data_IF_295967052608
#
_entry.id   IF_295967052608
#
_cell.length_a   1.000
_cell.length_b   1.000
_cell.length_c   1.000
_cell.angle_alpha   90.00
_cell.angle_beta   90.00
_cell.angle_gamma   90.00
#
_symmetry.space_group_name_H-M   'P 1'
#
loop_
_entity.id
_entity.type
_entity.pdbx_description
1 polymer ?
#
# COMPACT_ATOMS: atom_id res chain seq x y z
N UNK A 1 4.59 -17.65 12.08
CA UNK A 1 4.83 -15.97 12.45
C UNK A 1 4.20 -15.61 11.64
N UNK A 2 2.91 -15.01 11.83
CA UNK A 2 2.36 -14.33 10.28
C UNK A 2 3.06 -13.08 9.63
N UNK A 3 2.72 -12.82 8.67
CA UNK A 3 3.26 -11.59 7.90
C UNK A 3 2.11 -10.27 7.84
N UNK A 4 2.07 -9.25 8.10
CA UNK A 4 1.15 -8.38 8.04
C UNK A 4 1.70 -7.38 6.67
N UNK A 5 0.83 -7.37 5.74
CA UNK A 5 1.46 -6.22 4.78
C UNK A 5 0.64 -5.04 5.09
N UNK A 6 1.75 -3.98 4.67
CA UNK A 6 1.34 -2.67 5.23
C UNK A 6 1.29 -1.96 3.70
N UNK A 7 0.24 -1.53 3.38
CA UNK A 7 0.09 -0.19 2.07
C UNK A 7 0.27 0.55 2.84
N UNK A 8 0.73 1.86 1.54
CA UNK A 8 0.22 3.61 1.81
C UNK A 8 0.45 4.11 0.02
N UNK A 9 -0.67 5.00 0.10
CA UNK A 9 -1.12 5.48 -1.65
C UNK A 9 0.47 6.01 -2.13
N UNK A 10 0.48 6.07 -3.52
CA UNK A 10 1.00 6.21 -3.73
C UNK A 10 1.91 7.92 -3.49
N UNK A 11 3.26 7.81 -2.84
CA UNK A 11 4.47 9.27 -2.51
C UNK A 11 5.02 10.23 -3.98
N UNK A 12 4.96 9.16 -4.73
CA UNK A 12 6.21 9.37 -5.67
C UNK A 12 5.73 10.55 -6.64
N UNK A 13 6.51 11.52 -6.32
CA UNK A 13 6.52 13.26 -7.28
C UNK A 13 5.17 13.87 -6.39
N UNK A 14 4.81 13.36 -5.53
CA UNK A 14 3.58 14.16 -4.25
C UNK A 14 4.59 14.66 -3.56
N UNK A 15 6.14 14.69 -3.34
CA UNK A 15 6.59 15.83 -1.87
C UNK A 15 7.52 16.43 -2.41
N UNK A 16 7.02 18.26 -2.16
CA UNK A 16 7.42 18.76 -3.02
C UNK A 16 7.82 19.69 -1.53
N UNK A 17 9.11 20.11 -1.10
CA UNK A 17 10.52 20.41 -0.11
C UNK A 17 9.76 21.83 0.22
N UNK A 18 9.05 22.75 -0.89
CA UNK A 18 8.70 24.10 -0.96
C UNK A 18 7.20 24.06 -0.65
N UNK A 19 6.56 23.28 -0.67
CA UNK A 19 4.91 23.14 -0.40
C UNK A 19 4.70 23.17 1.06
N UNK A 20 3.67 24.00 1.57
CA UNK A 20 2.96 23.72 3.03
C UNK A 20 2.50 23.24 3.11
N UNK A 21 1.72 22.35 2.32
CA UNK A 21 0.72 21.25 1.70
C UNK A 21 0.93 20.41 1.07
N UNK A 22 1.75 19.43 1.29
CA UNK A 22 2.05 18.33 -0.24
C UNK A 22 0.90 17.05 -0.24
N UNK A 23 -0.23 17.05 0.08
CA UNK A 23 -1.83 16.67 0.04
C UNK A 23 -1.60 15.59 1.11
N UNK A 24 -2.37 14.74 0.46
CA UNK A 24 -2.86 13.33 1.58
C UNK A 24 -2.20 12.27 1.14
N UNK A 25 -1.73 11.55 2.08
CA UNK A 25 -1.33 10.17 2.10
C UNK A 25 -2.44 9.23 3.44
N UNK A 26 -3.15 7.99 2.66
CA UNK A 26 -3.19 6.69 3.17
C UNK A 26 -2.34 5.10 3.88
N UNK A 27 -2.75 5.39 4.74
CA UNK A 27 -1.99 3.66 5.13
C UNK A 27 -2.90 2.96 5.73
N UNK A 28 -3.03 1.66 5.16
CA UNK A 28 -3.69 0.75 5.53
C UNK A 28 -3.12 -0.64 5.84
N UNK A 29 -3.33 -1.59 6.71
CA UNK A 29 -3.18 -3.14 6.96
C UNK A 29 -3.42 -4.19 6.52
N UNK A 30 -3.11 -4.55 5.84
CA UNK A 30 -4.01 -6.02 5.45
C UNK A 30 -3.80 -6.99 6.26
N UNK A 31 -4.74 -7.87 6.24
CA UNK A 31 -4.80 -8.97 6.84
C UNK A 31 -3.68 -9.89 6.91
N UNK A 32 -3.69 -10.36 8.05
CA UNK A 32 -1.91 -11.33 8.13
C UNK A 32 -2.13 -12.32 7.05
N UNK A 33 -1.31 -12.51 6.41
CA UNK A 33 -1.04 -13.39 5.58
C UNK A 33 0.09 -14.78 6.34
N UNK A 34 -0.90 -16.03 6.48
CA UNK A 34 -0.28 -17.00 6.76
C UNK A 34 1.03 -17.45 5.91
N UNK A 35 1.88 -17.68 7.02
CA UNK A 35 3.33 -18.16 6.35
C UNK A 35 3.39 -19.73 6.77
N UNK A 36 2.31 -20.61 7.43
CA UNK A 36 2.82 -21.78 7.94
C UNK A 36 2.45 -22.58 6.66
N UNK A 37 2.05 -22.45 5.62
CA UNK A 37 1.65 -23.58 4.60
C UNK A 37 2.94 -23.12 3.34
N UNK A 38 3.90 -22.15 3.59
CA UNK A 38 5.63 -21.66 2.33
C UNK A 38 6.48 -22.48 2.71
N UNK A 39 6.81 -23.72 2.50
CA UNK A 39 8.06 -23.95 2.72
C UNK A 39 9.74 -22.84 1.75
N UNK A 40 10.38 -23.37 2.65
CA UNK A 40 12.08 -22.30 2.25
C UNK A 40 11.97 -22.14 0.90
N UNK A 41 11.69 -22.95 -0.03
CA UNK A 41 11.54 -23.19 -1.46
C UNK A 41 10.43 -22.29 -2.31
N UNK A 42 9.60 -21.96 -1.51
CA UNK A 42 8.15 -21.15 -1.52
C UNK A 42 8.24 -20.03 -1.37
N UNK A 43 9.69 -19.36 -0.78
CA UNK A 43 9.98 -17.81 -0.53
C UNK A 43 9.55 -17.11 -1.26
N UNK A 44 9.57 -17.45 -3.09
CA UNK A 44 8.89 -16.32 -4.26
C UNK A 44 7.78 -16.25 -4.19
N UNK A 45 7.05 -17.31 -3.96
CA UNK A 45 5.73 -17.82 -4.40
C UNK A 45 4.95 -16.50 -3.08
N UNK A 46 5.75 -16.99 -2.04
CA UNK A 46 4.93 -16.42 -1.07
C UNK A 46 4.76 -14.56 -1.21
N UNK A 47 6.19 -14.21 -1.40
CA UNK A 47 6.35 -12.62 -1.89
C UNK A 47 5.84 -12.60 -3.43
N UNK A 48 5.41 -12.95 -4.26
CA UNK A 48 4.59 -12.76 -5.51
C UNK A 48 3.02 -12.72 -4.95
N UNK A 49 2.24 -13.35 -4.08
CA UNK A 49 1.30 -13.80 -3.39
C UNK A 49 0.87 -12.26 -2.41
N UNK A 50 2.29 -11.70 -1.65
CA UNK A 50 2.06 -10.54 -0.95
C UNK A 50 1.62 -9.49 -1.70
N UNK A 51 2.98 -9.35 -2.91
CA UNK A 51 3.03 -8.01 -3.86
C UNK A 51 1.73 -8.40 -4.55
N UNK A 52 0.97 -8.60 -4.90
CA UNK A 52 -0.03 -8.80 -5.53
C UNK A 52 -1.16 -8.35 -4.77
N UNK A 53 -1.70 -8.47 -3.47
CA UNK A 53 -2.30 -8.13 -2.66
C UNK A 53 -2.08 -7.02 -2.11
N UNK A 54 -0.79 -6.27 -1.90
CA UNK A 54 -0.23 -4.82 -1.42
C UNK A 54 -0.97 -3.96 -3.05
N UNK A 55 -0.65 -4.76 -4.09
CA UNK A 55 -0.73 -3.63 -5.46
C UNK A 55 -1.85 -3.58 -5.50
N UNK A 56 -2.89 -4.13 -5.46
CA UNK A 56 -4.37 -4.59 -5.52
C UNK A 56 -4.82 -3.42 -4.68
N UNK A 57 -4.23 -3.73 -3.26
CA UNK A 57 -4.91 -2.40 -1.95
C UNK A 57 -4.32 -1.08 -2.50
N UNK A 58 -3.09 -0.78 -2.82
CA UNK A 58 -2.35 0.29 -3.32
C UNK A 58 -2.82 1.04 -4.59
N UNK A 59 -3.63 0.20 -5.25
CA UNK A 59 -4.48 0.84 -7.11
C UNK A 59 -5.57 1.34 -5.93
N UNK A 60 -6.55 0.65 -4.95
CA UNK A 60 -7.99 0.85 -3.97
C UNK A 60 -7.13 2.51 -3.73
N UNK A 61 -6.26 2.50 -3.01
CA UNK A 61 -6.04 3.55 -1.69
C UNK A 61 -5.57 4.74 -3.12
N UNK A 62 -4.98 4.48 -4.09
CA UNK A 62 -4.25 5.87 -5.21
C UNK A 62 -5.65 6.51 -5.91
N UNK A 63 -6.62 5.55 -6.01
CA UNK A 63 -8.05 6.05 -6.32
C UNK A 63 -9.05 6.87 -5.51
N UNK A 64 -8.59 6.91 -4.27
CA UNK A 64 -9.11 7.26 -3.13
C UNK A 64 -8.44 8.89 -2.36
N UNK A 65 -7.42 8.55 -2.68
CA UNK A 65 -6.60 9.80 -2.81
C UNK A 65 -6.83 10.63 -3.65
N UNK A 66 -7.02 10.25 -5.11
CA UNK A 66 -7.12 11.23 -5.85
C UNK A 66 -8.72 11.75 -5.83
N UNK A 67 -9.56 11.41 -5.50
CA UNK A 67 -10.88 12.04 -4.87
C UNK A 67 -11.27 12.90 -4.28
N UNK A 68 -10.03 12.48 -3.14
CA UNK A 68 -10.21 13.10 -1.79
C UNK A 68 -9.94 14.56 -2.43
N UNK A 69 -8.32 13.96 -3.05
CA UNK A 69 -7.68 15.75 -3.38
C UNK A 69 -8.22 16.61 -4.25
N UNK A 70 -9.03 15.71 -5.43
CA UNK A 70 -10.30 16.85 -6.25
C UNK A 70 -11.60 17.12 -5.46
N UNK A 71 -12.01 16.81 -4.21
CA UNK A 71 -13.29 17.39 -3.26
C UNK A 71 -12.50 18.34 -3.06
N UNK A 72 -11.08 18.84 -2.45
CA UNK A 72 -10.86 19.58 -1.46
C UNK A 72 -10.67 18.84 -0.07
N UNK A 73 -10.60 17.73 0.18
CA UNK A 73 -10.67 17.02 1.21
C UNK A 73 -9.12 16.76 1.94
N UNK A 74 -8.84 17.62 2.18
CA UNK A 74 -7.25 17.21 1.86
C UNK A 74 -7.28 18.02 3.81
#
# INVERSE_FOLDING_TARGET
MPIIPVCVSNTSNKVNLNRLNNGLVIVEMLPPVDVSEYGKDQVRELAAHCRALMEQKIAELDKEVAEREATGKV
#
